data_IF_745648014507
#
_entry.id   IF_745648014507
#
_cell.length_a   1.000
_cell.length_b   1.000
_cell.length_c   1.000
_cell.angle_alpha   90.00
_cell.angle_beta   90.00
_cell.angle_gamma   90.00
#
_symmetry.space_group_name_H-M   'P 1'
#
loop_
_entity.id
_entity.type
_entity.pdbx_description
1 polymer ?
#
# COMPACT_ATOMS: atom_id res chain seq x y z
N UNK A 1 20.90 10.66 -8.69
CA UNK A 1 20.45 9.55 -8.27
C UNK A 1 19.04 9.50 -8.19
N UNK A 2 18.08 9.04 -9.21
CA UNK A 2 16.98 8.74 -8.87
C UNK A 2 16.16 7.93 -7.71
N UNK A 3 15.41 8.63 -6.99
CA UNK A 3 14.64 8.08 -5.98
C UNK A 3 14.36 6.96 -6.35
N UNK A 4 14.38 5.79 -6.21
CA UNK A 4 13.14 4.56 -6.61
C UNK A 4 12.12 5.03 -5.61
N UNK A 5 11.06 4.83 -6.55
CA UNK A 5 9.48 4.88 -5.74
C UNK A 5 9.30 3.44 -6.40
N UNK A 6 8.96 2.89 -5.60
CA UNK A 6 7.31 1.76 -5.79
C UNK A 6 6.33 2.46 -5.49
N UNK A 7 5.24 2.18 -6.61
CA UNK A 7 3.80 2.85 -6.51
C UNK A 7 2.81 1.40 -6.93
N UNK A 8 1.87 1.03 -6.17
CA UNK A 8 0.88 0.32 -6.75
C UNK A 8 -0.70 1.04 -6.00
N UNK A 9 -1.46 1.09 -7.32
CA UNK A 9 -2.79 1.60 -6.85
C UNK A 9 -4.25 1.10 -7.34
N UNK A 10 -5.07 0.88 -6.80
CA UNK A 10 -6.45 0.48 -7.32
C UNK A 10 -7.56 2.02 -6.86
N UNK A 11 -8.81 1.27 -7.40
CA UNK A 11 -9.88 1.82 -6.79
C UNK A 11 -9.92 2.79 -5.29
N UNK A 12 -9.68 1.67 -4.74
CA UNK A 12 -9.65 1.42 -3.18
C UNK A 12 -8.56 1.95 -2.42
N UNK A 13 -7.48 1.71 -2.53
CA UNK A 13 -6.33 1.85 -1.97
C UNK A 13 -5.02 1.83 -3.22
N UNK A 14 -3.82 2.18 -2.32
CA UNK A 14 -2.61 2.38 -2.41
C UNK A 14 -1.53 2.15 -1.51
N UNK A 15 -0.32 1.96 -2.55
CA UNK A 15 0.88 1.43 -1.49
C UNK A 15 1.98 2.55 -2.13
N UNK A 16 2.73 2.77 -1.56
CA UNK A 16 3.85 3.54 -1.47
C UNK A 16 5.19 3.19 -0.74
N UNK A 17 6.06 2.94 -1.69
CA UNK A 17 7.61 2.12 -1.03
C UNK A 17 8.54 2.85 -1.66
N UNK A 18 9.16 4.16 -0.90
CA UNK A 18 10.02 4.86 -0.74
C UNK A 18 11.73 4.88 -0.03
N UNK A 19 12.05 5.98 -0.14
CA UNK A 19 13.29 6.38 1.18
C UNK A 19 12.94 6.47 2.40
N UNK A 20 11.72 6.71 2.62
CA UNK A 20 11.41 7.05 4.02
C UNK A 20 10.31 6.00 4.81
N UNK A 21 9.83 5.28 3.71
CA UNK A 21 8.95 3.83 4.34
C UNK A 21 7.87 3.41 3.29
N UNK A 22 7.18 2.73 4.32
CA UNK A 22 5.96 2.50 3.45
C UNK A 22 4.68 3.08 3.89
N UNK A 23 3.91 3.06 2.72
CA UNK A 23 2.38 3.97 3.02
C UNK A 23 1.75 3.62 2.60
N UNK A 24 0.48 3.01 3.26
CA UNK A 24 -0.82 2.00 2.76
C UNK A 24 -1.48 3.58 2.74
N UNK A 25 -2.39 3.55 1.76
CA UNK A 25 -3.55 4.73 1.72
C UNK A 25 -5.15 3.79 1.50
N UNK A 26 -5.75 3.32 2.13
CA UNK A 26 -7.31 3.61 1.95
C UNK A 26 -8.36 4.43 1.51
N UNK A 27 -8.75 5.09 0.59
CA UNK A 27 -9.64 5.40 -0.78
C UNK A 27 -10.91 5.13 0.30
N UNK A 28 -11.62 5.79 1.06
CA UNK A 28 -13.15 5.88 1.34
C UNK A 28 -14.06 6.52 -0.04
N UNK A 29 -14.29 5.86 -0.73
CA UNK A 29 -14.98 5.43 -1.70
C UNK A 29 -16.59 6.52 -1.20
N UNK A 30 -16.57 7.56 -0.94
CA UNK A 30 -17.58 8.42 -1.10
C UNK A 30 -18.32 8.18 -2.48
N UNK A 31 -19.64 7.41 -2.39
CA UNK A 31 -20.80 8.12 -2.97
C UNK A 31 -21.02 9.26 -2.21
N UNK A 32 -21.43 10.30 -2.66
CA UNK A 32 -22.17 11.47 -1.81
C UNK A 32 -23.63 10.94 -2.32
N UNK A 33 -24.09 10.96 -1.17
CA UNK A 33 -25.43 10.59 -0.69
C UNK A 33 -26.47 11.99 -1.55
N UNK A 34 -27.06 12.24 -2.37
CA UNK A 34 -27.61 12.99 -2.75
C UNK A 34 -29.02 14.05 -2.13
N UNK A 35 -28.49 13.23 -0.75
CA UNK A 35 -29.83 14.23 0.06
C UNK A 35 -29.30 14.36 1.43
N UNK A 36 -27.87 14.32 1.67
CA UNK A 36 -27.48 14.86 3.60
C UNK A 36 -27.84 15.98 3.72
N UNK A 37 -28.92 16.79 4.51
CA UNK A 37 -28.42 18.31 4.90
C UNK A 37 -27.32 18.47 5.84
N UNK A 38 -26.75 19.40 6.19
CA UNK A 38 -25.58 20.13 7.28
C UNK A 38 -25.21 18.97 8.19
N UNK A 39 -23.86 19.26 7.73
CA UNK A 39 -22.60 18.66 8.88
C UNK A 39 -22.42 17.16 8.58
N UNK A 40 -22.11 17.07 7.61
CA UNK A 40 -21.22 15.67 7.09
C UNK A 40 -19.33 16.08 7.40
N UNK A 41 -18.45 15.16 8.34
CA UNK A 41 -17.05 15.56 8.62
C UNK A 41 -16.46 14.90 7.96
N UNK A 42 -16.13 16.05 6.89
CA UNK A 42 -14.67 15.71 5.87
C UNK A 42 -14.46 13.97 6.32
N UNK A 43 -14.77 13.36 4.88
CA UNK A 43 -14.41 11.99 4.90
C UNK A 43 -13.17 11.99 4.45
N UNK A 44 -11.80 12.15 5.22
CA UNK A 44 -10.70 12.31 5.02
C UNK A 44 -10.64 10.12 4.57
N UNK A 45 -9.48 10.34 3.43
CA UNK A 45 -8.67 8.98 3.39
C UNK A 45 -8.09 8.34 4.78
N UNK A 46 -7.77 7.26 4.99
CA UNK A 46 -7.17 6.61 5.95
C UNK A 46 -5.46 6.41 5.50
N UNK A 47 -4.46 6.84 5.91
CA UNK A 47 -3.24 6.61 5.89
C UNK A 47 -2.92 5.67 6.84
N UNK A 48 -1.49 4.98 6.81
CA UNK A 48 -1.09 4.51 7.70
C UNK A 48 0.55 4.70 7.47
N UNK A 49 1.51 5.13 7.48
CA UNK A 49 2.84 5.40 7.06
C UNK A 49 3.52 4.70 8.50
N UNK A 50 4.69 3.89 7.86
CA UNK A 50 6.05 2.55 8.52
C UNK A 50 6.99 3.85 7.87
N UNK A 51 7.56 3.88 9.05
CA UNK A 51 9.58 4.11 8.60
C UNK A 51 10.28 2.80 8.22
N UNK A 52 10.85 2.71 8.13
CA UNK A 52 12.66 1.70 7.69
C UNK A 52 12.59 1.29 8.89
N UNK A 53 12.90 2.11 10.25
CA UNK A 53 13.52 1.85 11.16
C UNK A 53 12.22 1.39 12.25
N UNK A 54 10.73 1.09 12.28
CA UNK A 54 9.65 0.60 12.23
C UNK A 54 9.60 -0.73 11.37
N UNK A 55 9.89 -1.56 10.59
CA UNK A 55 9.64 -2.44 9.43
C UNK A 55 10.89 -3.43 9.91
N UNK A 56 10.35 -4.51 10.51
CA UNK A 56 11.16 -5.36 10.89
C UNK A 56 11.31 -6.50 9.81
N UNK A 57 10.05 -6.85 8.97
CA UNK A 57 10.29 -7.52 7.73
C UNK A 57 8.84 -6.54 6.91
N UNK A 58 9.08 -7.00 5.84
CA UNK A 58 7.95 -6.65 4.57
C UNK A 58 7.97 -7.97 3.83
N UNK A 59 6.88 -8.28 3.21
CA UNK A 59 6.35 -9.67 2.23
C UNK A 59 5.54 -8.80 1.22
N UNK A 60 5.82 -9.20 0.04
CA UNK A 60 4.66 -9.22 -0.93
C UNK A 60 4.13 -10.79 -1.88
N UNK A 61 2.99 -11.04 -1.39
CA UNK A 61 2.22 -12.30 -2.00
C UNK A 61 1.02 -12.15 -2.73
N UNK A 62 0.90 -12.96 -4.16
CA UNK A 62 -0.50 -12.75 -5.20
C UNK A 62 -1.60 -13.68 -4.09
N UNK A 63 -2.53 -12.70 -3.80
CA UNK A 63 -3.79 -13.08 -3.52
C UNK A 63 -4.81 -13.11 -4.80
N UNK A 64 -5.32 -14.21 -4.83
CA UNK A 64 -6.27 -14.77 -5.70
C UNK A 64 -5.17 -14.13 -7.51
N UNK A 65 -6.06 -14.15 -8.29
CA UNK A 65 -5.45 -14.39 -9.69
C UNK A 65 -4.64 -12.80 -9.79
N UNK A 66 -5.09 -12.04 -9.22
CA UNK A 66 -4.97 -10.50 -9.46
C UNK A 66 -4.49 -9.54 -8.67
N UNK A 67 -4.61 -10.12 -7.24
CA UNK A 67 -4.21 -9.04 -6.17
C UNK A 67 -3.36 -9.09 -5.70
N UNK A 68 -2.40 -8.25 -4.91
CA UNK A 68 -1.26 -7.99 -4.68
C UNK A 68 -1.42 -8.05 -2.78
N UNK A 69 -1.19 -8.74 -2.12
CA UNK A 69 -1.18 -8.45 -0.54
C UNK A 69 0.30 -8.15 -0.08
N UNK A 70 0.46 -7.11 0.33
CA UNK A 70 1.48 -6.44 0.87
C UNK A 70 1.36 -6.50 2.56
N UNK A 71 2.23 -7.20 3.30
CA UNK A 71 2.25 -7.48 4.21
C UNK A 71 3.32 -7.22 5.29
N UNK A 72 3.52 -5.99 6.41
CA UNK A 72 4.28 -5.68 6.96
C UNK A 72 4.43 -6.05 8.50
N UNK A 73 5.87 -6.59 8.87
CA UNK A 73 6.13 -6.96 10.60
C UNK A 73 6.61 -5.90 10.75
N UNK A 74 6.40 -5.09 11.97
CA UNK A 74 6.77 -4.62 12.94
C UNK A 74 7.89 -4.72 13.81
N UNK A 75 8.98 -4.12 14.37
CA UNK A 75 9.77 -4.45 15.47
C UNK A 75 8.90 -4.49 17.07
N UNK A 76 7.83 -4.06 16.77
CA UNK A 76 7.22 -4.21 18.21
C UNK A 76 6.17 -5.42 18.03
N UNK A 77 6.26 -6.25 16.87
CA UNK A 77 5.52 -7.40 17.48
C UNK A 77 3.85 -7.40 16.70
N UNK A 78 3.98 -6.01 16.01
CA UNK A 78 2.66 -5.69 15.22
C UNK A 78 2.98 -5.92 13.77
N UNK A 79 1.72 -6.24 12.80
CA UNK A 79 1.53 -6.54 11.69
C UNK A 79 0.52 -5.78 10.67
N UNK A 80 0.83 -5.60 9.62
CA UNK A 80 -0.07 -4.23 9.26
C UNK A 80 -0.19 -5.05 7.49
N UNK A 81 -1.35 -5.02 6.67
CA UNK A 81 -1.33 -5.68 5.73
C UNK A 81 -2.31 -4.72 4.77
N UNK A 82 -1.83 -4.50 3.32
CA UNK A 82 -3.05 -4.05 2.76
C UNK A 82 -2.58 -4.87 0.93
N UNK A 83 -4.16 -5.11 0.69
CA UNK A 83 -4.52 -5.89 -0.07
C UNK A 83 -5.26 -4.64 -1.56
N UNK A 84 -4.83 -5.21 -2.86
CA UNK A 84 -4.25 -3.91 -3.67
C UNK A 84 -4.79 -5.37 -5.03
N UNK A 85 -6.16 -4.44 -6.24
CA UNK A 85 -6.15 -5.32 -7.17
C UNK A 85 -5.85 -4.81 -7.95
N UNK A 86 -4.72 -5.28 -9.19
CA UNK A 86 -4.33 -5.56 -10.35
C UNK A 86 -5.30 -5.08 -11.23
N UNK A 87 -6.07 -5.70 -11.18
CA UNK A 87 -6.86 -5.93 -12.31
C UNK A 87 -6.40 -6.91 -13.41
N UNK A 88 -5.13 -6.91 -13.59
CA UNK A 88 -4.80 -7.80 -15.44
C UNK A 88 -3.33 -8.60 -14.03
N UNK A 89 -2.93 -9.69 -14.89
CA UNK A 89 -2.12 -10.39 -14.29
C UNK A 89 -0.77 -9.86 -14.69
N UNK A 90 -0.56 -9.62 -16.39
CA UNK A 90 0.45 -8.60 -16.29
C UNK A 90 0.96 -7.48 -15.30
N UNK A 91 -0.38 -7.42 -15.10
CA UNK A 91 0.19 -5.33 -13.98
C UNK A 91 0.74 -6.20 -12.67
N UNK A 92 -0.07 -7.16 -12.11
CA UNK A 92 0.59 -7.71 -10.68
C UNK A 92 1.65 -8.56 -11.12
N UNK A 93 2.19 -8.92 -12.14
CA UNK A 93 3.48 -9.03 -12.02
C UNK A 93 4.48 -8.16 -12.22
N UNK A 94 4.15 -6.96 -12.82
CA UNK A 94 5.00 -5.43 -12.75
C UNK A 94 4.84 -5.03 -11.44
N UNK A 95 3.77 -5.50 -10.58
CA UNK A 95 4.09 -4.83 -9.01
C UNK A 95 4.96 -5.60 -8.28
N UNK A 96 5.26 -7.30 -8.23
CA UNK A 96 5.94 -8.00 -8.03
C UNK A 96 7.20 -7.44 -7.96
N UNK A 97 7.61 -7.42 -9.73
CA UNK A 97 8.84 -6.38 -9.35
C UNK A 97 9.60 -5.53 -8.90
N UNK A 98 8.49 -4.51 -8.92
CA UNK A 98 9.01 -3.29 -8.52
C UNK A 98 8.96 -3.72 -7.19
N UNK A 99 7.68 -4.18 -6.28
CA UNK A 99 7.70 -4.05 -4.57
C UNK A 99 9.34 -5.14 -4.37
N UNK A 100 9.61 -6.01 -5.08
CA UNK A 100 11.19 -6.97 -4.99
C UNK A 100 12.17 -5.40 -4.72
N UNK A 101 12.14 -4.74 -5.76
CA UNK A 101 13.41 -4.10 -5.97
C UNK A 101 13.51 -3.06 -5.30
N UNK A 102 12.42 -2.87 -4.51
CA UNK A 102 12.37 -1.68 -3.69
C UNK A 102 12.37 -2.03 -2.26
N UNK A 103 12.34 -3.20 -1.84
CA UNK A 103 12.27 -3.65 -0.64
C UNK A 103 13.97 -4.51 -0.56
N UNK A 104 14.21 -4.96 -1.73
CA UNK A 104 15.57 -5.59 -1.47
C UNK A 104 16.79 -3.81 -1.68
N UNK A 105 16.35 -2.76 -1.64
CA UNK A 105 16.55 -1.19 -1.97
C UNK A 105 16.96 -0.89 -0.32
N UNK A 106 15.89 -0.81 0.29
CA UNK A 106 15.78 0.07 1.31
C UNK A 106 15.22 -1.02 2.96
N UNK A 107 15.19 -2.19 2.65
CA UNK A 107 15.09 -3.29 3.42
C UNK A 107 16.01 -4.14 3.68
N UNK A 108 17.57 -2.82 3.66
CA UNK A 108 18.30 -4.11 3.82
C UNK A 108 18.61 -5.64 4.38
N UNK A 109 18.09 -6.72 3.48
CA UNK A 109 18.57 -8.20 3.74
C UNK A 109 19.51 -8.00 3.59
#
# INVERSE_FOLDING_TARGET
SEEEVFIAADSDSSILVDADGVMFTLYRTGTPDRGAKDEDPEQADVEAEFSWSEIADATGRTVRRTRLLVTLALHDGSSYSCEINARRAAHLHTWHQGLAGALRRYLRR
#
